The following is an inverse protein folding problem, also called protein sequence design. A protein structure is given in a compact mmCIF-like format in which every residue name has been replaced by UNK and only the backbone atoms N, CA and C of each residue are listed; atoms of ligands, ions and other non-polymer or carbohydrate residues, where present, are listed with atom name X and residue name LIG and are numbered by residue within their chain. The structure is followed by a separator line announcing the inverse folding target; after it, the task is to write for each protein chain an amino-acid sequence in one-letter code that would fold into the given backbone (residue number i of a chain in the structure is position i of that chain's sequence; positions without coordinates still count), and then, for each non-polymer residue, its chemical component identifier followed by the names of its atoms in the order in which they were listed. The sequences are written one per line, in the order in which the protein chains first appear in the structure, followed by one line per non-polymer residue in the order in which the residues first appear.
data_IF_340964937997
#
_entry.id   IF_340964937997
#
_cell.length_a   1.000
_cell.length_b   1.000
_cell.length_c   1.000
_cell.angle_alpha   90.00
_cell.angle_beta   90.00
_cell.angle_gamma   90.00
#
_symmetry.space_group_name_H-M   'P 1'
#
loop_
_entity.id
_entity.type
_entity.pdbx_description
1 polymer ?
#
# COMPACT_ATOMS: atom_id res chain seq x y z
N UNK A 1 1.53 24.72 -24.11
CA UNK A 1 2.91 25.42 -23.55
C UNK A 1 3.69 24.47 -22.67
N UNK A 2 4.79 25.02 -22.81
CA UNK A 2 6.15 23.77 -22.11
C UNK A 2 6.05 24.39 -20.82
N UNK A 3 6.17 23.07 -20.31
CA UNK A 3 6.63 22.90 -18.93
C UNK A 3 7.81 23.71 -18.44
N UNK A 4 7.40 24.78 -17.84
CA UNK A 4 8.81 25.85 -16.93
C UNK A 4 8.96 24.96 -15.51
N UNK A 5 9.82 24.14 -15.72
CA UNK A 5 10.22 23.33 -14.15
C UNK A 5 10.89 24.71 -13.07
N UNK A 6 9.89 24.97 -12.02
CA UNK A 6 10.36 25.85 -10.91
C UNK A 6 11.24 24.75 -9.97
N UNK A 7 12.63 25.17 -9.41
CA UNK A 7 12.72 24.79 -8.20
C UNK A 7 11.76 24.87 -7.10
N UNK A 8 11.76 23.41 -6.22
CA UNK A 8 10.98 23.53 -5.11
C UNK A 8 12.03 22.88 -3.85
N UNK A 9 11.63 23.37 -2.73
CA UNK A 9 12.18 22.74 -1.60
C UNK A 9 11.43 22.92 -0.10
N UNK A 10 12.05 21.89 0.90
CA UNK A 10 11.32 21.73 1.81
C UNK A 10 9.49 20.94 1.71
N UNK A 11 9.90 19.15 0.43
CA UNK A 11 9.26 18.63 -0.25
C UNK A 11 9.37 17.44 0.57
N UNK A 12 7.33 17.42 0.76
CA UNK A 12 7.19 16.49 1.44
C UNK A 12 5.77 15.70 0.37
N UNK A 13 6.73 13.73 0.74
CA UNK A 13 6.13 13.30 -0.07
C UNK A 13 4.86 11.96 0.36
N UNK A 14 3.83 12.01 0.21
CA UNK A 14 2.44 11.16 1.01
C UNK A 14 2.26 9.91 0.22
N UNK A 15 1.55 8.81 0.37
CA UNK A 15 1.21 8.30 -0.33
C UNK A 15 -0.17 8.61 -0.77
N UNK A 16 -0.92 8.59 -1.69
CA UNK A 16 -2.30 9.09 -2.06
C UNK A 16 -3.43 7.88 -2.26
N UNK A 17 -4.58 7.91 -1.25
CA UNK A 17 -5.21 7.15 -1.44
C UNK A 17 -6.93 7.93 -1.49
N UNK A 18 -7.55 7.20 -2.04
CA UNK A 18 -9.44 7.60 -2.41
C UNK A 18 -9.84 7.41 -1.59
N UNK A 19 -9.62 8.53 -0.44
CA UNK A 19 -10.72 7.71 0.86
C UNK A 19 -12.31 8.71 0.41
N UNK A 20 -13.29 7.51 0.67
CA UNK A 20 -14.80 7.67 -0.48
C UNK A 20 -15.11 7.92 1.25
N UNK A 21 -14.65 8.42 2.43
CA UNK A 21 -15.71 8.58 3.97
C UNK A 21 -15.37 10.46 4.09
N UNK A 22 -16.86 10.66 3.90
CA UNK A 22 -16.92 12.36 4.21
C UNK A 22 -16.70 12.73 5.53
N UNK A 23 -15.10 12.50 5.84
CA UNK A 23 -15.22 13.00 7.17
C UNK A 23 -13.48 13.18 7.25
N UNK A 24 -12.66 13.54 8.61
CA UNK A 24 -11.35 13.52 8.70
C UNK A 24 -10.53 12.27 8.19
N UNK A 25 -9.38 12.18 6.93
CA UNK A 25 -9.11 11.43 6.73
C UNK A 25 -7.67 10.86 7.47
N UNK A 26 -7.47 9.70 7.24
CA UNK A 26 -6.18 8.79 7.57
C UNK A 26 -4.91 10.46 8.15
N UNK A 27 -4.39 9.88 9.08
CA UNK A 27 -3.39 10.51 9.18
C UNK A 27 -1.82 9.78 8.36
N UNK A 28 -1.34 10.55 7.65
CA UNK A 28 -0.06 9.72 6.73
C UNK A 28 0.71 10.27 7.04
N UNK A 29 1.79 9.70 7.36
CA UNK A 29 2.86 10.00 6.82
C UNK A 29 3.60 10.06 6.03
N UNK A 30 4.52 11.13 6.22
CA UNK A 30 5.31 11.33 4.81
C UNK A 30 6.23 10.15 4.19
N UNK A 31 6.26 9.81 2.91
CA UNK A 31 7.25 8.84 2.86
C UNK A 31 9.03 9.33 2.22
N UNK A 32 9.03 10.76 2.19
CA UNK A 32 9.87 11.66 1.64
C UNK A 32 9.53 13.45 2.74
N UNK A 33 10.88 13.39 3.79
CA UNK A 33 10.61 14.74 4.19
C UNK A 33 11.80 15.35 3.80
N UNK A 34 11.53 16.80 3.46
CA UNK A 34 12.86 17.81 3.65
C UNK A 34 13.06 17.63 1.87
N UNK A 35 12.80 16.91 0.90
CA UNK A 35 13.34 17.00 -0.42
C UNK A 35 13.65 18.31 -0.80
N UNK A 36 14.27 18.16 -2.05
CA UNK A 36 14.49 19.32 -2.78
C UNK A 36 14.49 18.93 -4.42
N UNK A 37 14.08 19.82 -5.40
CA UNK A 37 13.88 19.31 -6.94
C UNK A 37 13.51 20.16 -7.88
N UNK A 38 12.52 19.76 -8.96
CA UNK A 38 11.90 20.56 -9.96
C UNK A 38 10.46 20.16 -10.02
N UNK A 39 9.42 20.96 -9.77
CA UNK A 39 7.80 20.44 -9.95
C UNK A 39 8.04 21.50 -11.58
N UNK A 40 7.15 20.82 -12.48
CA UNK A 40 6.60 21.19 -13.82
C UNK A 40 5.49 21.40 -13.98
N UNK A 41 4.61 22.06 -14.79
CA UNK A 41 3.33 21.72 -15.00
C UNK A 41 2.96 22.28 -16.66
N UNK A 42 2.98 21.88 -17.28
CA UNK A 42 2.78 21.59 -18.95
C UNK A 42 1.17 21.63 -19.19
N UNK A 43 0.92 22.36 -20.56
CA UNK A 43 -0.22 22.27 -21.12
C UNK A 43 -0.44 21.54 -22.48
N UNK A 44 -0.72 20.46 -22.96
CA UNK A 44 -0.88 20.42 -24.12
C UNK A 44 -2.03 20.29 -24.71
N UNK A 45 -2.40 20.76 -25.97
CA UNK A 45 -3.88 20.76 -26.51
C UNK A 45 -4.99 20.29 -25.14
N UNK A 46 -5.21 19.44 -24.92
CA UNK A 46 -6.80 19.03 -23.62
C UNK A 46 -5.60 18.29 -22.74
N UNK A 47 -4.32 18.39 -22.55
CA UNK A 47 -3.92 17.64 -21.51
C UNK A 47 -2.75 18.39 -20.64
N UNK A 48 -3.09 18.25 -19.68
CA UNK A 48 -2.11 18.76 -18.40
C UNK A 48 -1.23 18.08 -17.95
N UNK A 49 -0.29 18.44 -18.15
CA UNK A 49 1.10 17.27 -17.18
C UNK A 49 1.66 17.68 -16.18
N UNK A 50 2.20 16.82 -14.92
CA UNK A 50 2.63 17.44 -13.74
C UNK A 50 3.73 16.19 -13.93
N UNK A 51 4.97 17.23 -13.60
CA UNK A 51 6.08 16.15 -13.16
C UNK A 51 6.87 16.86 -11.80
N UNK A 52 7.53 16.06 -11.22
CA UNK A 52 8.15 16.41 -10.00
C UNK A 52 9.24 15.27 -9.90
N UNK A 53 10.75 16.10 -10.23
CA UNK A 53 11.82 15.13 -9.86
C UNK A 53 12.30 16.03 -8.56
N UNK A 54 13.08 15.09 -7.79
CA UNK A 54 13.20 15.15 -6.35
C UNK A 54 15.23 15.30 -6.80
N UNK A 55 15.89 15.91 -6.17
CA UNK A 55 17.28 15.52 -5.83
C UNK A 55 17.61 14.22 -4.86
N UNK A 56 18.54 13.84 -5.25
CA UNK A 56 19.24 12.33 -4.74
C UNK A 56 18.51 12.64 -2.70
N UNK A 57 17.73 11.65 -2.89
CA UNK A 57 16.95 11.37 -1.31
C UNK A 57 17.86 10.31 -0.68
N UNK A 58 17.86 10.65 1.22
CA UNK A 58 19.04 9.89 2.15
C UNK A 58 18.01 8.58 1.72
N UNK A 59 19.45 7.05 1.46
CA UNK A 59 18.93 5.85 1.57
C UNK A 59 18.11 5.55 2.78
N UNK A 60 16.72 5.05 2.02
CA UNK A 60 15.71 4.67 3.51
C UNK A 60 14.13 4.97 2.66
N UNK A 61 13.61 5.43 1.86
CA UNK A 61 12.46 5.58 1.45
C UNK A 61 12.01 3.96 0.41
N UNK A 62 11.38 3.60 0.61
CA UNK A 62 10.63 2.20 -0.13
C UNK A 62 9.40 3.08 -1.03
N UNK A 63 10.08 3.52 -1.91
CA UNK A 63 8.50 4.21 -2.95
C UNK A 63 8.48 2.87 -3.75
N UNK A 64 6.95 2.77 -4.05
CA UNK A 64 6.50 1.79 -5.01
C UNK A 64 6.00 2.28 -6.46
N UNK A 65 7.15 1.45 -7.46
CA UNK A 65 6.84 2.27 -8.70
C UNK A 65 5.55 2.07 -8.92
N UNK A 66 4.66 3.19 -10.10
CA UNK A 66 3.27 3.05 -10.29
C UNK A 66 2.38 3.51 -9.51
N UNK A 67 3.12 3.58 -8.00
CA UNK A 67 1.87 3.57 -6.88
C UNK A 67 1.74 5.85 -6.93
N UNK A 68 0.99 5.70 -6.47
CA UNK A 68 -0.35 7.04 -6.21
C UNK A 68 0.51 7.64 -5.31
N UNK A 69 0.86 8.95 -5.36
CA UNK A 69 1.69 9.60 -4.29
C UNK A 69 1.35 11.23 -4.77
N UNK A 70 0.63 12.02 -3.28
CA UNK A 70 0.77 13.55 -3.20
C UNK A 70 2.07 14.09 -2.64
N UNK A 71 2.57 15.12 -3.44
CA UNK A 71 3.56 16.34 -2.62
C UNK A 71 3.34 17.39 -2.34
N UNK A 72 3.51 18.02 -1.04
CA UNK A 72 3.52 19.71 -0.79
C UNK A 72 5.24 20.13 -0.65
N UNK A 73 5.30 21.42 -0.87
CA UNK A 73 6.72 21.92 -0.27
C UNK A 73 6.52 23.08 -0.77
N UNK A 74 7.33 23.69 -0.68
CA UNK A 74 7.89 25.40 -1.07
C UNK A 74 8.77 25.72 -2.10
N UNK A 75 8.23 26.37 -3.20
CA UNK A 75 9.11 27.04 -4.33
C UNK A 75 10.06 27.61 -3.62
N UNK A 76 11.63 27.90 -4.29
CA UNK A 76 12.80 28.26 -3.90
C UNK A 76 12.09 29.55 -3.21
N UNK A 77 11.61 30.53 -3.47
CA UNK A 77 10.87 32.01 -3.68
C UNK A 77 9.68 31.55 -1.90
N UNK A 78 9.34 31.13 -1.78
CA UNK A 78 8.93 30.42 -0.42
C UNK A 78 7.11 30.54 -0.41
N UNK A 79 7.02 29.87 -1.47
CA UNK A 79 5.30 29.87 -2.05
C UNK A 79 5.01 28.24 -2.05
N UNK A 80 3.90 28.40 -0.72
CA UNK A 80 3.80 27.14 -0.64
C UNK A 80 2.71 26.19 -2.19
N UNK A 81 3.10 24.99 -2.04
CA UNK A 81 2.38 24.55 -3.43
C UNK A 81 2.16 23.04 -2.77
N UNK A 82 1.16 22.84 -3.57
CA UNK A 82 0.43 21.00 -3.52
C UNK A 82 0.09 20.71 -4.69
N UNK A 83 0.94 19.26 -5.44
CA UNK A 83 0.36 18.59 -6.06
C UNK A 83 -0.77 17.98 -6.23
N UNK A 84 -1.68 17.86 -7.37
CA UNK A 84 -2.41 16.32 -7.76
C UNK A 84 -1.48 15.31 -7.34
N UNK A 85 -2.40 14.25 -7.23
CA UNK A 85 -1.87 12.98 -7.23
C UNK A 85 -1.24 12.68 -8.59
N UNK A 86 -0.07 12.09 -8.46
CA UNK A 86 1.13 11.53 -9.33
C UNK A 86 1.73 10.36 -9.49
N UNK A 87 2.07 9.65 -10.18
CA UNK A 87 2.65 8.31 -10.45
C UNK A 87 3.88 8.46 -10.39
N UNK A 88 4.28 7.50 -8.97
CA UNK A 88 5.86 7.44 -9.19
C UNK A 88 6.25 6.47 -10.33
N UNK A 89 7.47 7.29 -11.05
CA UNK A 89 7.69 6.75 -12.39
C UNK A 89 9.25 6.41 -12.18
N UNK A 90 9.96 7.15 -11.00
CA UNK A 90 11.60 6.06 -10.79
C UNK A 90 11.67 6.25 -9.12
N UNK A 91 12.07 5.08 -8.55
CA UNK A 91 12.19 4.47 -7.86
C UNK A 91 13.64 4.95 -6.97
N UNK A 92 14.79 4.80 -7.70
CA UNK A 92 16.10 5.36 -7.51
C UNK A 92 16.28 6.23 -6.63
N UNK A 93 17.22 6.73 -5.99
CA UNK A 93 18.02 7.29 -5.49
C UNK A 93 17.38 9.22 -5.65
N UNK A 94 17.19 9.26 -7.15
CA UNK A 94 16.42 10.45 -7.82
C UNK A 94 14.92 10.45 -7.75
N UNK A 95 14.30 10.30 -7.12
CA UNK A 95 12.86 9.58 -7.32
C UNK A 95 12.25 10.86 -8.29
N UNK A 96 11.36 10.06 -9.16
CA UNK A 96 10.30 11.20 -10.47
C UNK A 96 8.55 10.45 -10.25
N UNK A 97 8.33 11.37 -10.48
CA UNK A 97 6.59 11.18 -10.38
C UNK A 97 5.78 11.74 -11.16
N UNK A 98 4.97 11.87 -12.01
CA UNK A 98 4.31 12.05 -13.22
C UNK A 98 3.01 11.78 -13.16
N UNK A 99 2.12 13.00 -13.77
CA UNK A 99 0.68 12.30 -13.90
C UNK A 99 0.16 13.35 -15.37
N UNK A 100 -0.28 12.69 -16.08
CA UNK A 100 -0.82 13.74 -17.31
C UNK A 100 -2.63 13.32 -16.97
N UNK A 101 -3.34 14.63 -17.02
CA UNK A 101 -4.58 14.32 -17.18
C UNK A 101 -5.12 15.25 -18.12
N UNK A 102 -6.56 14.20 -18.90
CA UNK A 102 -7.14 14.92 -20.07
C UNK A 102 -8.32 15.60 -19.50
N UNK A 103 -8.88 16.88 -20.06
CA UNK A 103 -9.79 17.57 -20.04
C UNK A 103 -11.21 17.12 -20.10
N UNK A 104 -11.55 15.96 -21.06
CA UNK A 104 -12.59 15.90 -22.11
C UNK A 104 -12.61 14.23 -21.69
N UNK A 105 -12.00 13.72 -20.58
CA UNK A 105 -12.43 12.12 -19.99
C UNK A 105 -12.39 12.48 -18.92
N UNK A 106 -13.75 11.78 -18.26
CA UNK A 106 -13.89 11.44 -16.97
C UNK A 106 -12.43 10.51 -16.76
N UNK A 107 -12.07 10.70 -15.26
CA UNK A 107 -10.87 9.94 -14.92
C UNK A 107 -11.97 8.50 -14.88
N UNK A 108 -11.39 7.71 -16.54
CA UNK A 108 -11.80 6.35 -16.25
C UNK A 108 -10.39 5.62 -15.80
N UNK A 109 -9.57 5.69 -14.83
CA UNK A 109 -8.29 5.53 -14.74
C UNK A 109 -8.32 4.22 -13.03
N UNK A 110 -8.77 3.23 -13.73
CA UNK A 110 -8.32 2.10 -13.04
C UNK A 110 -7.07 1.67 -14.18
N UNK A 111 -5.99 2.02 -13.14
CA UNK A 111 -4.51 1.54 -13.67
C UNK A 111 -4.82 0.36 -13.02
N UNK A 112 -5.45 -1.05 -13.49
CA UNK A 112 -5.12 -2.12 -12.50
C UNK A 112 -3.78 -2.56 -13.08
N UNK A 113 -2.90 -2.57 -11.81
CA UNK A 113 -1.44 -3.04 -10.97
C UNK A 113 -2.21 -4.02 -10.86
N UNK A 114 -1.49 -5.33 -12.63
CA UNK A 114 -1.73 -6.76 -12.30
C UNK A 114 -0.72 -6.87 -10.93
N UNK A 115 -1.29 -7.54 -10.03
CA UNK A 115 -0.51 -7.84 -8.36
C UNK A 115 -1.04 -6.98 -7.35
N UNK A 116 -1.81 -7.95 -6.36
CA UNK A 116 -2.50 -6.89 -5.44
C UNK A 116 -1.47 -6.08 -4.50
N UNK A 117 -2.12 -4.87 -5.08
CA UNK A 117 -1.96 -4.13 -3.66
C UNK A 117 -1.74 -4.21 -2.26
N UNK A 118 -0.46 -4.76 -1.65
CA UNK A 118 -0.69 -5.46 -0.81
C UNK A 118 -0.61 -4.00 0.13
N UNK A 119 -1.18 -3.89 1.21
CA UNK A 119 -1.33 -2.63 2.06
C UNK A 119 0.03 -2.45 3.08
N UNK A 120 0.72 -1.44 2.87
CA UNK A 120 1.35 -1.17 3.89
C UNK A 120 1.37 -1.39 5.28
N UNK A 121 1.89 -2.94 5.31
CA UNK A 121 1.87 -3.05 7.03
C UNK A 121 2.84 -3.27 7.74
N UNK A 122 2.85 -3.17 9.53
CA UNK A 122 3.65 -2.96 10.37
C UNK A 122 3.81 -4.41 10.91
N UNK A 123 4.94 -5.05 11.01
CA UNK A 123 5.03 -6.30 12.15
C UNK A 123 4.99 -6.16 13.71
N UNK A 124 4.05 -6.95 14.30
CA UNK A 124 3.76 -6.48 15.83
C UNK A 124 4.57 -7.55 16.01
N UNK A 125 4.49 -8.80 16.02
CA UNK A 125 5.41 -10.00 16.53
C UNK A 125 5.44 -11.32 15.52
N UNK A 126 6.54 -12.09 15.93
CA UNK A 126 7.03 -13.34 15.10
C UNK A 126 6.24 -14.31 15.94
N UNK A 127 5.68 -15.25 14.94
CA UNK A 127 4.87 -16.50 14.73
C UNK A 127 5.76 -17.52 14.59
N UNK A 128 5.44 -18.79 15.00
CA UNK A 128 6.24 -19.83 14.38
C UNK A 128 5.00 -21.20 14.62
N UNK A 129 4.79 -22.54 14.28
CA UNK A 129 4.13 -23.36 13.66
C UNK A 129 2.53 -23.15 13.27
N UNK A 130 2.35 -22.07 12.64
CA UNK A 130 1.66 -21.37 11.26
C UNK A 130 0.66 -22.82 11.04
N UNK A 131 -0.45 -22.88 11.24
CA UNK A 131 -1.21 -23.22 10.55
C UNK A 131 -2.75 -22.61 9.90
N UNK A 132 -2.69 -22.47 8.43
CA UNK A 132 -3.67 -21.61 8.25
C UNK A 132 -4.81 -22.61 7.50
N UNK A 133 -5.94 -22.46 7.99
CA UNK A 133 -7.25 -23.74 7.66
C UNK A 133 -8.52 -22.50 7.16
N UNK A 134 -9.63 -22.73 6.10
CA UNK A 134 -10.19 -22.02 5.71
C UNK A 134 -11.85 -23.08 6.27
N UNK A 135 -12.65 -22.47 7.11
CA UNK A 135 -13.50 -22.36 7.48
C UNK A 135 -15.15 -22.44 6.23
N UNK A 136 -16.03 -23.48 5.85
CA UNK A 136 -17.04 -22.97 5.28
C UNK A 136 -18.54 -22.84 5.79
N UNK A 137 -18.88 -21.47 6.13
CA UNK A 137 -20.06 -21.44 6.15
C UNK A 137 -21.61 -22.60 5.33
N UNK A 138 -22.16 -22.31 6.59
CA UNK A 138 -23.52 -23.33 5.58
C UNK A 138 -23.69 -22.72 4.32
N UNK A 139 -24.43 -23.57 3.01
CA UNK A 139 -24.69 -25.22 2.99
C UNK A 139 -23.57 -26.01 3.21
N UNK A 140 -22.46 -25.78 2.95
CA UNK A 140 -21.12 -26.54 2.76
C UNK A 140 -20.34 -26.37 3.70
N UNK A 141 -20.57 -27.35 5.07
CA UNK A 141 -19.99 -27.10 6.22
C UNK A 141 -18.94 -27.88 6.22
N UNK A 142 -17.96 -27.72 6.80
CA UNK A 142 -16.50 -27.65 6.32
C UNK A 142 -14.82 -26.91 6.85
N UNK A 143 -14.10 -27.62 7.33
CA UNK A 143 -13.36 -26.80 7.23
C UNK A 143 -11.53 -27.72 6.73
N UNK A 144 -10.47 -26.81 5.50
CA UNK A 144 -9.68 -27.70 4.73
C UNK A 144 -8.83 -26.83 5.19
N UNK A 145 -7.30 -27.28 5.69
CA UNK A 145 -6.43 -27.17 5.52
C UNK A 145 -5.54 -26.54 4.58
N UNK A 146 -4.99 -25.40 4.46
CA UNK A 146 -4.51 -24.53 3.11
C UNK A 146 -2.78 -24.28 3.67
N UNK A 147 -2.23 -24.14 4.55
CA UNK A 147 -1.01 -24.38 5.10
C UNK A 147 -0.44 -25.11 5.92
N UNK A 148 0.46 -25.76 6.52
CA UNK A 148 0.47 -26.19 8.28
C UNK A 148 2.13 -26.18 8.13
N UNK A 149 2.60 -25.65 9.38
CA UNK A 149 4.15 -25.46 9.52
C UNK A 149 4.54 -24.14 9.11
N UNK A 150 3.97 -23.26 9.18
CA UNK A 150 4.59 -22.22 8.22
C UNK A 150 5.25 -21.41 9.46
N UNK A 151 6.00 -20.30 8.94
CA UNK A 151 6.49 -19.23 9.96
C UNK A 151 6.09 -18.19 9.87
N UNK A 152 6.37 -16.74 10.57
CA UNK A 152 5.31 -15.80 9.72
C UNK A 152 5.61 -14.56 11.13
N UNK A 153 4.70 -13.38 10.60
CA UNK A 153 4.33 -12.28 11.66
C UNK A 153 3.14 -11.85 11.64
N UNK A 154 2.92 -11.11 13.31
CA UNK A 154 1.25 -10.76 13.11
C UNK A 154 1.85 -9.45 12.75
N UNK A 155 0.86 -9.02 11.59
CA UNK A 155 1.10 -7.37 10.96
C UNK A 155 -0.30 -7.25 11.65
N UNK A 156 0.02 -5.25 11.12
CA UNK A 156 -1.28 -4.26 11.09
C UNK A 156 -1.27 -3.81 9.92
N UNK A 157 -2.19 -3.06 9.53
CA UNK A 157 -1.63 -1.96 8.51
C UNK A 157 -1.47 -0.94 9.11
N UNK A 158 -0.59 -0.16 8.42
CA UNK A 158 0.29 1.05 8.65
C UNK A 158 -0.84 2.24 8.59
N UNK A 159 -1.52 1.76 8.00
CA UNK A 159 -3.09 2.83 7.72
C UNK A 159 -4.26 2.10 7.77
N UNK A 160 -5.18 3.19 8.32
CA UNK A 160 -6.51 2.58 8.78
C UNK A 160 -6.89 2.69 9.98
N UNK A 161 -7.98 3.65 10.57
CA UNK A 161 -8.05 3.30 12.16
C UNK A 161 -9.51 3.06 11.97
N UNK A 162 -9.45 1.70 13.12
CA UNK A 162 -8.85 1.02 13.57
C UNK A 162 -7.78 0.26 12.80
N UNK A 163 -6.53 -0.15 13.10
CA UNK A 163 -5.84 -1.08 12.32
C UNK A 163 -5.94 -2.11 12.27
N UNK A 164 -6.34 -2.43 10.67
CA UNK A 164 -6.46 -4.18 10.55
C UNK A 164 -5.40 -4.93 10.87
N UNK A 165 -5.18 -5.82 11.86
CA UNK A 165 -4.58 -6.90 12.65
C UNK A 165 -4.54 -8.06 11.45
N UNK A 166 -3.65 -8.83 11.26
CA UNK A 166 -3.78 -10.13 10.22
C UNK A 166 -2.25 -10.24 10.46
N UNK A 167 -2.21 -11.74 9.10
CA UNK A 167 -0.89 -12.62 9.87
C UNK A 167 -0.18 -12.41 8.94
N UNK A 168 1.39 -12.33 8.18
CA UNK A 168 2.08 -12.60 7.15
C UNK A 168 2.46 -14.33 7.48
N UNK A 169 2.43 -14.68 6.39
CA UNK A 169 2.97 -16.25 6.66
C UNK A 169 3.92 -17.02 5.63
N UNK A 170 5.42 -17.11 5.91
CA UNK A 170 6.43 -17.59 5.02
C UNK A 170 6.44 -18.96 4.77
N UNK A 171 6.57 -19.50 3.90
CA UNK A 171 7.36 -21.38 3.76
C UNK A 171 5.65 -22.09 4.64
N UNK A 172 5.98 -23.14 4.96
CA UNK A 172 5.00 -24.17 5.45
C UNK A 172 4.35 -25.22 3.83
N UNK A 173 4.13 -26.20 5.00
CA UNK A 173 3.41 -26.96 3.32
C UNK A 173 2.08 -27.06 3.11
N UNK A 174 1.66 -26.35 1.71
CA UNK A 174 0.45 -25.77 1.28
C UNK A 174 -0.28 -26.83 0.82
N UNK A 175 -1.33 -27.20 1.22
CA UNK A 175 -2.41 -28.48 0.65
C UNK A 175 -3.49 -27.74 -0.13
N UNK A 176 -3.57 -26.31 -0.14
CA UNK A 176 -4.83 -26.48 -0.95
C UNK A 176 -4.17 -24.78 -1.91
N UNK A 177 -4.78 -24.17 -2.93
CA UNK A 177 -4.78 -23.46 -3.58
C UNK A 177 -4.81 -21.87 -2.67
N UNK A 178 -4.13 -21.01 -2.75
CA UNK A 178 -4.41 -19.92 -2.31
C UNK A 178 -5.06 -19.08 -2.97
N UNK A 179 -6.10 -18.10 -3.17
CA UNK A 179 -6.42 -17.38 -4.01
C UNK A 179 -6.89 -16.05 -2.63
N UNK A 180 -6.78 -14.46 -3.86
CA UNK A 180 -6.98 -13.62 -3.10
C UNK A 180 -8.29 -13.67 -3.20
N UNK A 181 -9.02 -12.67 -1.88
CA UNK A 181 -10.84 -12.87 -1.97
C UNK A 181 -10.70 -13.94 -1.00
N UNK A 182 -10.03 -14.86 -0.97
CA UNK A 182 -10.70 -16.05 0.11
C UNK A 182 -10.52 -15.55 1.45
N UNK A 183 -12.39 -16.05 1.91
CA UNK A 183 -12.95 -15.47 3.28
C UNK A 183 -12.61 -16.36 3.97
N UNK A 184 -12.99 -16.37 5.32
CA UNK A 184 -13.37 -17.09 6.56
C UNK A 184 -11.86 -17.89 7.00
N UNK A 185 -10.96 -17.09 6.63
CA UNK A 185 -9.49 -17.93 6.74
C UNK A 185 -9.50 -17.90 8.50
N UNK A 186 -9.05 -18.78 9.18
CA UNK A 186 -8.48 -19.32 10.70
C UNK A 186 -6.72 -19.45 10.38
N UNK A 187 -6.29 -18.64 11.12
CA UNK A 187 -4.59 -18.82 11.75
C UNK A 187 -4.77 -19.12 13.10
N UNK A 188 -3.74 -20.27 13.15
CA UNK A 188 -3.02 -20.65 14.60
C UNK A 188 -1.49 -20.73 14.41
N UNK A 189 -0.76 -20.07 15.45
CA UNK A 189 0.63 -19.90 15.73
C UNK A 189 0.68 -19.89 17.71
N UNK A 190 2.15 -20.00 17.32
CA UNK A 190 2.74 -19.90 18.51
C UNK A 190 3.92 -18.70 18.70
N UNK A 191 3.59 -17.85 19.49
CA UNK A 191 4.73 -17.09 19.92
C UNK A 191 5.78 -17.65 20.31
N UNK A 192 6.61 -16.37 19.99
CA UNK A 192 8.11 -17.34 20.72
C UNK A 192 8.26 -17.32 22.18
N UNK A 193 6.83 -17.00 22.97
CA UNK A 193 6.61 -17.52 24.14
C UNK A 193 6.50 -18.68 24.16
N UNK A 194 6.09 -19.63 23.21
CA UNK A 194 5.33 -20.87 22.97
C UNK A 194 3.77 -20.94 23.84
N UNK A 195 2.94 -19.33 23.48
CA UNK A 195 1.47 -19.40 23.76
C UNK A 195 1.20 -19.41 22.16
N UNK A 196 0.17 -20.11 22.39
CA UNK A 196 -1.27 -20.24 21.54
C UNK A 196 -1.82 -18.66 21.24
N UNK A 197 -1.90 -18.16 19.71
CA UNK A 197 -2.54 -17.62 19.13
C UNK A 197 -3.31 -18.23 18.06
N UNK A 198 -4.87 -17.65 18.02
CA UNK A 198 -5.92 -17.92 17.07
C UNK A 198 -6.68 -16.86 16.43
N UNK A 199 -6.61 -16.48 15.34
CA UNK A 199 -7.18 -15.06 14.59
C UNK A 199 -8.05 -16.02 13.80
N UNK A 200 -9.06 -15.48 13.60
CA UNK A 200 -10.41 -16.12 12.94
C UNK A 200 -10.78 -14.81 11.77
N UNK A 201 -11.68 -15.31 10.66
CA UNK A 201 -12.68 -14.21 10.11
C UNK A 201 -11.29 -13.35 9.01
N UNK A 202 -10.14 -13.70 8.73
CA UNK A 202 -9.55 -13.18 7.58
C UNK A 202 -9.83 -13.44 6.71
N UNK A 203 -9.03 -12.67 5.72
CA UNK A 203 -9.05 -12.55 4.19
C UNK A 203 -8.01 -12.61 3.60
N UNK A 204 -7.68 -13.81 2.66
CA UNK A 204 -6.45 -13.74 1.89
C UNK A 204 -6.34 -12.60 1.20
N UNK A 205 -5.34 -11.36 1.86
CA UNK A 205 -5.37 -10.52 0.27
C UNK A 205 -4.36 -10.69 -0.48
N UNK A 206 -3.05 -11.70 0.02
CA UNK A 206 -2.06 -12.38 -0.89
C UNK A 206 -1.91 -13.75 -0.77
N UNK A 207 -2.26 -14.33 -2.02
CA UNK A 207 -1.46 -15.95 -2.16
C UNK A 207 -0.35 -16.60 -2.12
N UNK A 208 0.39 -14.83 -2.56
CA UNK A 208 1.80 -15.12 -3.01
C UNK A 208 3.10 -15.68 -1.68
N UNK A 209 3.96 -15.29 -2.24
CA UNK A 209 4.83 -15.65 -0.75
C UNK A 209 6.09 -14.55 -0.61
N UNK A 210 5.64 -13.90 0.76
CA UNK A 210 4.41 -13.91 1.95
C UNK A 210 3.24 -14.13 1.41
N UNK A 211 2.02 -14.98 2.23
CA UNK A 211 1.04 -14.83 2.01
C UNK A 211 0.05 -14.56 3.36
N UNK A 212 -0.57 -13.13 2.67
CA UNK A 212 -1.22 -12.43 3.80
C UNK A 212 -2.53 -12.46 3.57
N UNK A 213 -2.60 -12.02 5.01
CA UNK A 213 -4.20 -12.60 5.51
C UNK A 213 -4.70 -11.02 6.47
N UNK A 214 -5.45 -11.12 6.36
CA UNK A 214 -5.74 -9.43 6.85
C UNK A 214 -7.67 -9.77 7.54
N UNK A 215 -8.02 -9.15 8.74
CA UNK A 215 -9.56 -9.05 9.06
C UNK A 215 -10.00 -8.33 8.38
N UNK A 216 -11.02 -8.72 7.45
CA UNK A 216 -12.21 -8.10 6.99
C UNK A 216 -13.29 -7.49 7.81
N UNK A 217 -13.20 -5.87 7.70
CA UNK A 217 -14.81 -5.47 8.35
C UNK A 217 -15.69 -5.57 7.67
N UNK A 218 -16.52 -6.19 8.33
CA UNK A 218 -18.04 -6.06 7.59
C UNK A 218 -18.46 -4.35 7.85
N UNK A 219 -18.87 -4.06 6.40
CA UNK A 219 -19.74 -2.69 7.06
C UNK A 219 -21.06 -2.83 7.51
#
# INVERSE_FOLDING_TARGET
MQAIPVKVKNVKVYPYIDWKGGGVGPVILPVIEGASGTYAVGTLIMSVFYNLDLNSIGQGTKLGMHQRYIATGETEDGTPFTTPWMYCTNTSDQPQFGRTIRMNKQDAESVNMGNSVVPAYITLGALTDITVSQSFPPPAIGEIMLIENGSGNVIATRTGTPHEMGVEVKGGKRYGTLRAGMKNIMITGKTTEGKMVTMGNLTCVSPDEPALFLHEFGF
#
